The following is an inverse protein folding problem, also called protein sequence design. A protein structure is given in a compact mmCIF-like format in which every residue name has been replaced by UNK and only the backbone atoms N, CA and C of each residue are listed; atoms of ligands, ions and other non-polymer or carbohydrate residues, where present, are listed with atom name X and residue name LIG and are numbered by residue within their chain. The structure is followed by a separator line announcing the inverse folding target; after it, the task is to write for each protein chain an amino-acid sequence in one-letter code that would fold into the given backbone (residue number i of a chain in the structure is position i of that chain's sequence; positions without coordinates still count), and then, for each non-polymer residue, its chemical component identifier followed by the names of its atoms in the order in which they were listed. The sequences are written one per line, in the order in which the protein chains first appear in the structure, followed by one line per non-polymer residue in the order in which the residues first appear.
data_IF_429489478152
#
_entry.id   IF_429489478152
#
_cell.length_a   1.000
_cell.length_b   1.000
_cell.length_c   1.000
_cell.angle_alpha   90.00
_cell.angle_beta   90.00
_cell.angle_gamma   90.00
#
_symmetry.space_group_name_H-M   'P 1'
#
loop_
_entity.id
_entity.type
_entity.pdbx_description
1 polymer ?
2 non-polymer ?
3 water ?
#
# COMPACT_ATOMS: atom_id res chain seq x y z
N UNK A 4 -19.58 1.24 7.44
CA UNK A 4 -18.13 1.45 7.50
C UNK A 4 -17.52 2.07 6.23
N UNK A 5 -18.16 1.87 5.05
CA UNK A 5 -17.68 2.39 3.74
C UNK A 5 -18.30 3.72 3.30
N UNK A 6 -19.17 4.33 4.14
CA UNK A 6 -19.81 5.63 3.83
C UNK A 6 -18.77 6.76 3.76
N UNK A 7 -19.06 7.85 3.01
CA UNK A 7 -18.11 8.96 2.88
C UNK A 7 -18.62 10.24 3.45
N UNK A 8 -17.73 11.04 4.04
CA UNK A 8 -18.07 12.36 4.55
C UNK A 8 -18.19 13.35 3.37
N UNK A 9 -18.58 14.63 3.64
CA UNK A 9 -18.73 15.64 2.58
C UNK A 9 -17.44 15.86 1.77
N UNK A 10 -16.33 16.13 2.47
CA UNK A 10 -14.99 16.36 1.95
C UNK A 10 -14.50 15.21 1.05
N UNK A 11 -14.75 13.96 1.44
CA UNK A 11 -14.32 12.79 0.67
C UNK A 11 -15.08 12.70 -0.64
N UNK A 12 -16.43 12.82 -0.61
CA UNK A 12 -17.28 12.75 -1.82
C UNK A 12 -16.86 13.84 -2.83
N UNK A 13 -16.66 15.07 -2.34
CA UNK A 13 -16.26 16.24 -3.10
C UNK A 13 -14.92 16.02 -3.81
N UNK A 14 -13.92 15.45 -3.09
CA UNK A 14 -12.58 15.17 -3.63
C UNK A 14 -12.67 14.08 -4.69
N UNK A 15 -13.49 13.05 -4.40
CA UNK A 15 -13.75 11.94 -5.32
C UNK A 15 -14.42 12.45 -6.62
N UNK A 16 -15.41 13.35 -6.48
CA UNK A 16 -16.12 13.97 -7.60
C UNK A 16 -15.17 14.87 -8.40
N UNK A 17 -14.30 15.64 -7.71
CA UNK A 17 -13.31 16.53 -8.35
C UNK A 17 -12.28 15.73 -9.16
N UNK A 18 -11.90 14.52 -8.69
CA UNK A 18 -10.97 13.65 -9.40
C UNK A 18 -11.58 13.17 -10.71
N UNK A 19 -12.80 12.61 -10.65
CA UNK A 19 -13.51 12.09 -11.83
C UNK A 19 -13.79 13.15 -12.91
N UNK A 20 -14.11 14.38 -12.49
CA UNK A 20 -14.36 15.52 -13.37
C UNK A 20 -13.09 15.88 -14.11
N UNK A 21 -11.92 15.87 -13.42
CA UNK A 21 -10.62 16.15 -14.05
C UNK A 21 -10.30 15.01 -15.02
N UNK A 22 -10.55 13.76 -14.59
CA UNK A 22 -10.28 12.55 -15.35
C UNK A 22 -11.05 12.52 -16.69
N UNK A 23 -12.35 12.88 -16.65
CA UNK A 23 -13.21 12.88 -17.85
C UNK A 23 -12.73 13.78 -18.99
N UNK A 24 -11.89 14.77 -18.68
CA UNK A 24 -11.31 15.70 -19.64
C UNK A 24 -10.02 15.14 -20.28
N UNK A 25 -9.49 14.01 -19.78
CA UNK A 25 -8.23 13.49 -20.30
C UNK A 25 -8.36 12.83 -21.66
N UNK A 26 -9.30 11.91 -21.79
CA UNK A 26 -9.43 11.22 -23.06
C UNK A 26 -8.41 10.12 -23.20
N UNK A 27 -8.14 9.70 -24.43
CA UNK A 27 -7.24 8.60 -24.74
C UNK A 27 -5.78 8.97 -24.44
N UNK A 28 -5.14 8.11 -23.64
CA UNK A 28 -3.76 8.27 -23.19
C UNK A 28 -2.79 7.77 -24.22
N UNK A 29 -1.80 8.59 -24.61
CA UNK A 29 -0.83 8.21 -25.66
C UNK A 29 0.57 8.57 -25.24
N UNK A 30 1.57 7.81 -25.68
CA UNK A 30 2.95 8.02 -25.26
C UNK A 30 3.42 9.44 -25.36
N UNK A 31 3.32 10.02 -26.57
CA UNK A 31 3.79 11.36 -26.92
C UNK A 31 3.10 12.51 -26.15
N UNK A 32 2.02 12.22 -25.43
CA UNK A 32 1.32 13.25 -24.65
C UNK A 32 1.95 13.49 -23.28
N UNK A 33 3.02 12.74 -22.95
CA UNK A 33 3.67 12.81 -21.66
C UNK A 33 5.04 13.42 -21.62
N UNK A 34 5.23 14.36 -20.68
CA UNK A 34 6.53 14.96 -20.43
C UNK A 34 7.05 14.49 -19.05
N UNK A 35 8.24 13.88 -18.99
CA UNK A 35 8.87 13.42 -17.75
C UNK A 35 9.34 14.63 -16.93
N UNK A 36 8.95 14.68 -15.64
CA UNK A 36 9.30 15.73 -14.68
C UNK A 36 10.45 15.18 -13.80
N UNK A 37 10.24 14.00 -13.18
CA UNK A 37 11.22 13.35 -12.31
C UNK A 37 10.86 11.88 -12.06
N UNK A 38 11.76 11.16 -11.40
CA UNK A 38 11.59 9.78 -11.00
C UNK A 38 11.05 9.80 -9.56
N UNK A 39 9.96 9.05 -9.30
CA UNK A 39 9.35 9.03 -7.97
C UNK A 39 9.82 7.88 -7.13
N UNK A 40 9.99 6.74 -7.77
CA UNK A 40 10.41 5.51 -7.13
C UNK A 40 10.55 4.42 -8.15
N UNK A 41 11.19 3.34 -7.76
CA UNK A 41 11.41 2.17 -8.60
C UNK A 41 11.12 0.96 -7.69
N UNK A 42 10.46 -0.06 -8.22
CA UNK A 42 10.08 -1.19 -7.40
C UNK A 42 9.75 -2.46 -8.14
N UNK A 43 8.55 -3.01 -7.88
CA UNK A 43 8.21 -4.26 -8.55
C UNK A 43 7.55 -4.16 -9.89
N UNK A 44 8.34 -4.54 -10.89
CA UNK A 44 7.93 -4.55 -12.29
C UNK A 44 8.64 -3.48 -13.07
N UNK A 45 8.72 -2.28 -12.50
CA UNK A 45 9.34 -1.15 -13.19
C UNK A 45 9.48 0.13 -12.39
N UNK A 46 9.63 1.25 -13.10
CA UNK A 46 9.87 2.57 -12.53
C UNK A 46 8.62 3.46 -12.60
N UNK A 47 8.46 4.33 -11.60
CA UNK A 47 7.36 5.27 -11.53
C UNK A 47 7.97 6.65 -11.72
N UNK A 48 7.42 7.41 -12.67
CA UNK A 48 7.85 8.77 -12.96
C UNK A 48 6.74 9.76 -12.67
N UNK A 49 7.09 10.94 -12.21
CA UNK A 49 6.16 12.04 -12.05
C UNK A 49 6.16 12.61 -13.48
N UNK A 50 4.98 12.78 -14.07
CA UNK A 50 4.86 13.20 -15.46
C UNK A 50 3.82 14.28 -15.61
N UNK A 51 3.91 14.96 -16.75
CA UNK A 51 2.94 15.97 -17.12
C UNK A 51 2.19 15.41 -18.31
N UNK A 52 0.86 15.36 -18.20
CA UNK A 52 0.04 15.01 -19.36
C UNK A 52 -0.14 16.39 -20.08
N UNK A 53 0.66 16.62 -21.13
CA UNK A 53 0.73 17.89 -21.86
C UNK A 53 -0.62 18.47 -22.28
N UNK A 54 -1.52 17.72 -22.96
CA UNK A 54 -2.83 18.32 -23.33
C UNK A 54 -3.66 18.84 -22.17
N UNK A 55 -3.90 18.01 -21.16
CA UNK A 55 -4.75 18.39 -20.01
C UNK A 55 -4.03 19.24 -18.97
N UNK A 56 -2.71 19.21 -18.97
CA UNK A 56 -1.90 19.92 -17.98
C UNK A 56 -1.84 19.22 -16.63
N UNK A 57 -2.45 18.03 -16.52
CA UNK A 57 -2.51 17.25 -15.28
C UNK A 57 -1.19 16.58 -14.96
N UNK A 58 -0.75 16.69 -13.71
CA UNK A 58 0.45 16.02 -13.21
C UNK A 58 -0.04 14.63 -12.80
N UNK A 59 0.67 13.58 -13.22
CA UNK A 59 0.33 12.20 -12.96
C UNK A 59 1.61 11.44 -12.56
N UNK A 60 1.40 10.22 -12.08
CA UNK A 60 2.45 9.25 -11.77
C UNK A 60 2.31 8.21 -12.85
N UNK A 61 3.38 7.98 -13.59
CA UNK A 61 3.36 7.03 -14.67
C UNK A 61 4.30 5.87 -14.35
N UNK A 62 3.73 4.68 -14.23
CA UNK A 62 4.53 3.50 -13.98
C UNK A 62 4.74 2.79 -15.29
N UNK A 63 6.02 2.55 -15.64
CA UNK A 63 6.46 1.88 -16.88
C UNK A 63 6.93 0.48 -16.55
N UNK A 64 6.39 -0.52 -17.24
CA UNK A 64 6.74 -1.92 -17.06
C UNK A 64 7.30 -2.41 -18.39
N UNK A 65 8.63 -2.66 -18.45
CA UNK A 65 9.26 -3.16 -19.67
C UNK A 65 8.89 -4.61 -19.90
N UNK A 66 8.11 -4.84 -20.97
CA UNK A 66 7.60 -6.15 -21.35
C UNK A 66 7.61 -6.34 -22.86
N UNK A 67 8.42 -7.29 -23.32
CA UNK A 67 8.51 -7.66 -24.73
C UNK A 67 7.52 -8.82 -24.92
N UNK A 68 6.33 -8.49 -25.47
CA UNK A 68 5.21 -9.43 -25.67
C UNK A 68 4.37 -9.07 -26.89
N UNK A 69 3.81 -10.12 -27.54
CA UNK A 69 2.96 -10.04 -28.74
C UNK A 69 1.73 -9.12 -28.58
N UNK A 70 1.15 -8.55 -29.67
CA UNK A 70 -0.04 -7.67 -29.51
C UNK A 70 -1.26 -8.32 -28.83
N UNK A 71 -1.31 -9.66 -28.85
CA UNK A 71 -2.32 -10.53 -28.29
C UNK A 71 -2.40 -10.34 -26.77
N UNK A 72 -1.26 -10.60 -26.08
CA UNK A 72 -1.10 -10.50 -24.63
C UNK A 72 -1.31 -9.05 -24.14
N UNK A 73 -0.62 -8.06 -24.76
CA UNK A 73 -0.73 -6.66 -24.36
C UNK A 73 -2.14 -6.05 -24.44
N UNK A 74 -2.93 -6.44 -25.46
CA UNK A 74 -4.31 -5.96 -25.60
C UNK A 74 -5.22 -6.52 -24.50
N UNK A 75 -4.91 -7.75 -24.03
CA UNK A 75 -5.65 -8.42 -22.96
C UNK A 75 -5.33 -7.75 -21.61
N UNK A 76 -4.05 -7.47 -21.35
CA UNK A 76 -3.60 -6.77 -20.14
C UNK A 76 -4.33 -5.42 -20.02
N UNK A 77 -4.27 -4.59 -21.09
CA UNK A 77 -4.92 -3.28 -21.15
C UNK A 77 -6.42 -3.38 -20.83
N UNK A 78 -7.12 -4.36 -21.44
CA UNK A 78 -8.54 -4.64 -21.21
C UNK A 78 -8.80 -5.04 -19.74
N UNK A 79 -7.90 -5.86 -19.15
CA UNK A 79 -7.98 -6.31 -17.76
C UNK A 79 -7.77 -5.16 -16.77
N UNK A 80 -6.90 -4.18 -17.11
CA UNK A 80 -6.62 -3.02 -16.25
C UNK A 80 -7.76 -2.03 -16.23
N UNK A 81 -8.67 -2.07 -17.24
CA UNK A 81 -9.85 -1.20 -17.36
C UNK A 81 -10.77 -1.34 -16.17
N UNK A 82 -10.64 -2.45 -15.41
CA UNK A 82 -11.38 -2.73 -14.16
C UNK A 82 -11.11 -1.57 -13.17
N UNK A 83 -9.85 -1.07 -13.14
CA UNK A 83 -9.41 0.05 -12.29
C UNK A 83 -10.18 1.36 -12.49
N UNK A 84 -10.90 1.52 -13.62
CA UNK A 84 -11.76 2.69 -13.89
C UNK A 84 -13.01 2.65 -12.99
N UNK A 85 -13.34 1.45 -12.45
CA UNK A 85 -14.47 1.21 -11.54
C UNK A 85 -14.08 1.39 -10.07
N UNK A 86 -12.77 1.26 -9.72
CA UNK A 86 -12.28 1.38 -8.33
C UNK A 86 -12.16 2.83 -7.87
N UNK A 87 -13.29 3.39 -7.41
CA UNK A 87 -13.39 4.78 -6.94
C UNK A 87 -13.62 4.86 -5.43
N UNK A 88 -12.54 5.16 -4.69
CA UNK A 88 -12.55 5.23 -3.24
C UNK A 88 -11.50 6.22 -2.72
N UNK A 89 -11.79 6.90 -1.59
CA UNK A 89 -10.78 7.79 -0.97
C UNK A 89 -9.53 7.05 -0.52
N UNK A 90 -9.60 5.72 -0.38
CA UNK A 90 -8.53 4.86 0.13
C UNK A 90 -7.80 4.09 -0.92
N UNK A 91 -8.05 4.43 -2.21
CA UNK A 91 -7.40 3.78 -3.35
C UNK A 91 -6.90 4.84 -4.30
N UNK A 92 -5.61 4.75 -4.69
CA UNK A 92 -4.99 5.69 -5.64
C UNK A 92 -5.84 5.76 -6.93
N UNK A 93 -6.16 6.97 -7.36
CA UNK A 93 -6.88 7.25 -8.59
C UNK A 93 -6.12 6.69 -9.79
N UNK A 94 -6.87 6.20 -10.76
CA UNK A 94 -6.35 5.60 -11.98
C UNK A 94 -6.77 6.44 -13.17
N UNK A 95 -5.83 6.83 -14.04
CA UNK A 95 -6.17 7.57 -15.24
C UNK A 95 -6.32 6.66 -16.45
N UNK A 96 -5.52 5.62 -16.52
CA UNK A 96 -5.55 4.69 -17.64
C UNK A 96 -4.28 3.90 -17.83
N UNK A 97 -4.29 3.00 -18.80
CA UNK A 97 -3.18 2.16 -19.16
C UNK A 97 -3.08 2.02 -20.68
N UNK A 98 -1.87 1.95 -21.18
CA UNK A 98 -1.63 1.79 -22.61
C UNK A 98 -0.27 1.10 -22.79
N UNK A 99 0.00 0.65 -24.01
CA UNK A 99 1.27 0.03 -24.36
C UNK A 99 1.90 0.90 -25.43
N UNK A 100 3.24 1.06 -25.35
CA UNK A 100 4.00 1.79 -26.34
C UNK A 100 5.44 1.37 -26.28
N UNK A 101 5.95 0.91 -27.44
CA UNK A 101 7.32 0.45 -27.70
C UNK A 101 8.04 -0.32 -26.56
N UNK A 102 7.54 -1.52 -26.30
CA UNK A 102 8.13 -2.40 -25.29
C UNK A 102 7.71 -2.19 -23.85
N UNK A 103 6.90 -1.15 -23.58
CA UNK A 103 6.48 -0.89 -22.19
C UNK A 103 5.02 -0.58 -21.96
N UNK A 104 4.47 -1.15 -20.88
CA UNK A 104 3.11 -0.88 -20.45
C UNK A 104 3.17 0.32 -19.53
N UNK A 105 2.25 1.26 -19.70
CA UNK A 105 2.19 2.41 -18.84
C UNK A 105 0.93 2.37 -18.03
N UNK A 106 1.06 2.65 -16.74
CA UNK A 106 -0.11 2.77 -15.87
C UNK A 106 -0.02 4.19 -15.33
N UNK A 107 -1.04 4.99 -15.60
CA UNK A 107 -1.12 6.37 -15.19
C UNK A 107 -2.06 6.51 -14.07
N UNK A 108 -1.53 7.09 -13.00
CA UNK A 108 -2.23 7.20 -11.73
C UNK A 108 -2.18 8.56 -11.17
N UNK A 109 -2.97 8.76 -10.12
CA UNK A 109 -2.96 9.97 -9.31
C UNK A 109 -1.55 10.13 -8.70
N UNK A 110 -1.04 11.37 -8.66
CA UNK A 110 0.27 11.63 -8.09
C UNK A 110 0.10 11.90 -6.60
N UNK A 111 0.83 11.14 -5.76
CA UNK A 111 0.73 11.28 -4.29
C UNK A 111 2.05 11.92 -3.86
N UNK A 112 2.00 13.20 -3.57
CA UNK A 112 3.18 14.02 -3.30
C UNK A 112 4.04 13.63 -2.08
N UNK A 113 3.48 12.80 -1.20
CA UNK A 113 4.21 12.31 -0.03
C UNK A 113 4.98 11.05 -0.35
N UNK A 114 4.76 10.50 -1.54
CA UNK A 114 5.36 9.26 -2.00
C UNK A 114 4.80 8.05 -1.24
N UNK A 115 5.59 6.97 -1.16
CA UNK A 115 5.16 5.76 -0.46
C UNK A 115 5.69 5.65 0.98
N UNK A 116 5.09 4.76 1.81
CA UNK A 116 5.50 4.60 3.20
C UNK A 116 6.84 3.94 3.41
N UNK A 117 7.38 3.20 2.41
CA UNK A 117 8.73 2.67 2.58
C UNK A 117 9.68 3.89 2.54
N UNK A 118 9.39 4.91 1.71
CA UNK A 118 10.22 6.12 1.60
C UNK A 118 10.04 7.01 2.81
N UNK A 119 8.80 7.15 3.27
CA UNK A 119 8.52 8.00 4.42
C UNK A 119 9.24 7.41 5.64
N UNK A 120 9.16 6.08 5.78
CA UNK A 120 9.82 5.37 6.88
C UNK A 120 11.35 5.61 6.90
N UNK A 121 11.99 5.53 5.73
CA UNK A 121 13.43 5.75 5.53
C UNK A 121 13.81 7.15 6.03
N UNK A 122 13.00 8.16 5.71
CA UNK A 122 13.18 9.54 6.16
C UNK A 122 12.90 9.71 7.64
N UNK A 123 11.74 9.20 8.14
CA UNK A 123 11.34 9.37 9.54
C UNK A 123 12.18 8.60 10.54
N UNK A 124 12.69 7.43 10.14
CA UNK A 124 13.40 6.53 11.06
C UNK A 124 12.37 5.56 11.60
N UNK A 125 11.37 6.05 12.31
CA UNK A 125 10.23 5.27 12.74
C UNK A 125 8.97 6.14 12.75
N UNK A 126 7.80 5.53 12.55
CA UNK A 126 6.55 6.29 12.48
C UNK A 126 5.75 6.20 13.80
N UNK A 127 5.30 7.36 14.37
CA UNK A 127 4.60 7.29 15.66
C UNK A 127 3.29 6.49 15.60
N UNK A 128 2.96 5.86 16.72
CA UNK A 128 1.73 5.08 16.91
C UNK A 128 0.48 5.81 16.43
N UNK A 129 0.27 7.06 16.83
CA UNK A 129 -0.91 7.84 16.38
C UNK A 129 -0.99 7.99 14.88
N UNK A 130 0.17 8.18 14.22
CA UNK A 130 0.18 8.29 12.77
C UNK A 130 -0.17 6.90 12.20
N UNK A 131 0.38 5.83 12.83
CA UNK A 131 0.08 4.47 12.38
C UNK A 131 -1.37 4.11 12.58
N UNK A 132 -2.03 4.77 13.52
CA UNK A 132 -3.47 4.61 13.74
C UNK A 132 -4.28 5.08 12.55
N UNK A 133 -3.86 6.18 11.94
CA UNK A 133 -4.51 6.68 10.72
C UNK A 133 -4.20 5.78 9.53
N UNK A 134 -2.95 5.29 9.41
CA UNK A 134 -2.55 4.38 8.33
C UNK A 134 -3.40 3.12 8.41
N UNK A 135 -3.56 2.53 9.62
CA UNK A 135 -4.36 1.32 9.85
C UNK A 135 -5.80 1.55 9.39
N UNK A 136 -6.45 2.67 9.80
CA UNK A 136 -7.82 2.92 9.37
C UNK A 136 -7.89 2.90 7.85
N UNK A 137 -6.97 3.63 7.16
CA UNK A 137 -6.99 3.76 5.70
C UNK A 137 -6.78 2.44 5.00
N UNK A 138 -5.89 1.60 5.50
CA UNK A 138 -5.65 0.28 4.95
C UNK A 138 -6.91 -0.59 5.13
N UNK A 139 -7.45 -0.69 6.36
CA UNK A 139 -8.66 -1.50 6.62
C UNK A 139 -9.80 -1.11 5.66
N UNK A 140 -10.05 0.21 5.52
CA UNK A 140 -11.06 0.80 4.66
C UNK A 140 -10.80 0.54 3.19
N UNK A 141 -9.53 0.63 2.76
CA UNK A 141 -9.14 0.33 1.38
C UNK A 141 -9.41 -1.14 1.06
N UNK A 142 -8.99 -2.03 1.97
CA UNK A 142 -9.21 -3.48 1.80
C UNK A 142 -10.70 -3.84 1.81
N UNK A 143 -11.51 -3.17 2.66
CA UNK A 143 -12.96 -3.39 2.77
C UNK A 143 -13.60 -2.95 1.48
N UNK A 144 -13.15 -1.80 0.93
CA UNK A 144 -13.66 -1.31 -0.33
C UNK A 144 -13.40 -2.30 -1.45
N UNK A 145 -12.17 -2.79 -1.57
CA UNK A 145 -11.80 -3.76 -2.59
C UNK A 145 -12.63 -5.06 -2.48
N UNK A 146 -12.79 -5.60 -1.25
CA UNK A 146 -13.56 -6.79 -0.97
C UNK A 146 -15.05 -6.58 -1.28
N UNK A 147 -15.68 -5.54 -0.70
CA UNK A 147 -17.12 -5.28 -0.85
C UNK A 147 -17.60 -4.85 -2.21
N UNK A 148 -16.95 -3.85 -2.82
CA UNK A 148 -17.42 -3.35 -4.11
C UNK A 148 -16.90 -4.12 -5.30
N UNK A 149 -15.71 -4.73 -5.19
CA UNK A 149 -15.11 -5.38 -6.34
C UNK A 149 -14.80 -6.87 -6.21
N UNK A 150 -15.11 -7.45 -5.04
CA UNK A 150 -14.90 -8.87 -4.72
C UNK A 150 -13.50 -9.35 -5.03
N UNK A 151 -12.53 -8.48 -4.74
CA UNK A 151 -11.11 -8.73 -4.93
C UNK A 151 -10.31 -8.39 -3.67
N UNK A 152 -9.19 -9.07 -3.49
CA UNK A 152 -8.32 -8.83 -2.35
C UNK A 152 -7.07 -8.11 -2.85
N UNK A 153 -6.33 -7.46 -1.96
CA UNK A 153 -5.13 -6.75 -2.40
C UNK A 153 -4.07 -7.70 -2.93
N UNK A 154 -3.64 -8.70 -2.11
CA UNK A 154 -2.60 -9.71 -2.39
C UNK A 154 -1.17 -9.19 -2.17
N UNK A 155 -0.96 -7.86 -2.13
CA UNK A 155 0.40 -7.33 -1.95
C UNK A 155 0.51 -6.10 -1.02
N UNK A 156 -0.06 -6.19 0.21
CA UNK A 156 0.03 -5.13 1.18
C UNK A 156 1.47 -5.08 1.71
N UNK A 157 2.09 -3.88 1.72
CA UNK A 157 3.47 -3.65 2.20
C UNK A 157 3.70 -2.14 2.26
N UNK A 158 4.73 -1.59 2.95
CA UNK A 158 4.85 -0.11 3.04
C UNK A 158 4.99 0.62 1.72
N UNK A 159 5.61 -0.02 0.72
CA UNK A 159 5.79 0.59 -0.60
C UNK A 159 4.50 0.68 -1.41
N UNK A 160 3.44 -0.03 -0.99
CA UNK A 160 2.14 -0.01 -1.68
C UNK A 160 1.13 0.85 -0.97
N UNK A 161 1.60 1.65 0.00
CA UNK A 161 0.77 2.58 0.76
C UNK A 161 1.35 3.95 0.46
N UNK A 162 0.51 4.80 -0.16
CA UNK A 162 0.88 6.12 -0.62
C UNK A 162 0.24 7.18 0.20
N UNK A 163 0.94 8.30 0.37
CA UNK A 163 0.46 9.38 1.22
C UNK A 163 0.63 10.71 0.52
N UNK A 164 -0.14 11.72 0.93
CA UNK A 164 -0.04 13.04 0.30
C UNK A 164 -0.14 14.17 1.32
N UNK A 165 0.23 15.38 0.88
CA UNK A 165 0.22 16.60 1.69
C UNK A 165 -1.17 17.04 2.12
N UNK A 166 -2.24 16.42 1.57
CA UNK A 166 -3.62 16.68 2.04
C UNK A 166 -3.98 15.72 3.23
N UNK A 167 -3.06 14.84 3.59
CA UNK A 167 -3.28 13.90 4.70
C UNK A 167 -4.00 12.63 4.31
N UNK A 168 -4.09 12.37 3.00
CA UNK A 168 -4.74 11.18 2.49
C UNK A 168 -3.75 10.05 2.48
N UNK A 169 -4.26 8.84 2.69
CA UNK A 169 -3.50 7.57 2.69
C UNK A 169 -4.26 6.61 1.78
N UNK A 170 -3.57 6.03 0.77
CA UNK A 170 -4.23 5.19 -0.23
C UNK A 170 -3.41 4.00 -0.60
N UNK A 171 -4.09 2.91 -1.03
CA UNK A 171 -3.40 1.69 -1.48
C UNK A 171 -3.22 1.73 -3.00
N UNK A 172 -2.15 1.15 -3.46
CA UNK A 172 -1.91 0.99 -4.88
C UNK A 172 -1.39 -0.41 -5.14
N UNK A 173 -1.24 -0.77 -6.41
CA UNK A 173 -0.66 -2.04 -6.85
C UNK A 173 -1.31 -3.33 -6.34
N UNK A 174 -2.64 -3.41 -6.38
CA UNK A 174 -3.38 -4.64 -6.03
C UNK A 174 -3.63 -5.40 -7.34
N UNK A 175 -3.44 -6.73 -7.31
CA UNK A 175 -3.61 -7.61 -8.47
C UNK A 175 -5.01 -7.58 -9.05
N UNK A 176 -5.11 -7.18 -10.33
CA UNK A 176 -6.39 -7.03 -11.05
C UNK A 176 -6.36 -7.68 -12.44
N UNK A 177 -5.14 -8.06 -12.88
CA UNK A 177 -4.85 -8.70 -14.16
C UNK A 177 -3.89 -9.88 -13.95
N UNK A 178 -4.36 -11.08 -14.28
CA UNK A 178 -3.56 -12.30 -14.21
C UNK A 178 -2.45 -12.29 -15.23
N UNK A 179 -2.78 -11.89 -16.49
CA UNK A 179 -1.84 -11.80 -17.62
C UNK A 179 -0.65 -10.86 -17.40
N UNK A 180 -0.84 -9.78 -16.60
CA UNK A 180 0.25 -8.85 -16.28
C UNK A 180 1.20 -9.52 -15.27
N UNK A 181 0.63 -10.29 -14.31
CA UNK A 181 1.38 -11.02 -13.28
C UNK A 181 2.25 -12.11 -13.94
N UNK A 182 1.65 -12.93 -14.83
CA UNK A 182 2.34 -14.02 -15.54
C UNK A 182 3.55 -13.48 -16.34
N UNK A 183 3.30 -12.49 -17.23
CA UNK A 183 4.29 -11.84 -18.09
C UNK A 183 5.45 -11.20 -17.32
N UNK A 184 5.19 -10.59 -16.13
CA UNK A 184 6.21 -9.98 -15.27
C UNK A 184 7.12 -11.05 -14.62
N UNK A 185 6.61 -12.29 -14.46
CA UNK A 185 7.33 -13.42 -13.87
N UNK A 189 8.56 -12.00 -9.41
CA UNK A 189 9.72 -11.13 -9.19
C UNK A 189 9.63 -10.32 -7.87
N UNK A 190 8.41 -10.18 -7.35
CA UNK A 190 8.10 -9.38 -6.15
C UNK A 190 8.53 -9.97 -4.83
N UNK A 191 8.88 -9.08 -3.86
CA UNK A 191 9.27 -9.53 -2.52
C UNK A 191 8.16 -10.36 -1.87
N UNK A 192 8.54 -11.49 -1.28
CA UNK A 192 7.61 -12.37 -0.61
C UNK A 192 7.69 -12.23 0.90
N UNK A 193 8.52 -11.29 1.38
CA UNK A 193 8.78 -11.04 2.80
C UNK A 193 7.59 -10.54 3.63
N UNK A 194 6.51 -10.09 3.00
CA UNK A 194 5.29 -9.67 3.73
C UNK A 194 4.18 -10.70 3.56
N UNK A 195 4.50 -11.85 2.98
CA UNK A 195 3.49 -12.88 2.74
C UNK A 195 3.16 -13.66 3.96
N UNK A 196 1.86 -13.85 4.20
CA UNK A 196 1.37 -14.57 5.37
C UNK A 196 1.91 -15.99 5.41
N UNK A 197 1.98 -16.63 6.60
CA UNK A 197 2.46 -18.04 6.66
C UNK A 197 1.62 -18.98 5.79
N UNK A 198 0.29 -18.77 5.69
CA UNK A 198 -0.59 -19.65 4.89
C UNK A 198 -0.31 -19.57 3.40
N UNK A 199 -0.03 -18.34 2.88
CA UNK A 199 0.33 -18.14 1.47
C UNK A 199 1.69 -18.74 1.15
N UNK A 200 2.64 -18.73 2.10
CA UNK A 200 3.96 -19.33 1.90
C UNK A 200 3.91 -20.88 1.99
N UNK A 201 2.83 -21.42 2.57
CA UNK A 201 2.61 -22.86 2.73
C UNK A 201 1.66 -23.35 1.64
N UNK A 202 1.31 -22.46 0.70
CA UNK A 202 0.41 -22.71 -0.41
C UNK A 202 -1.01 -23.07 0.01
N UNK A 203 -1.38 -22.82 1.29
CA UNK A 203 -2.71 -23.16 1.82
C UNK A 203 -3.78 -22.10 1.56
N UNK A 204 -4.95 -22.27 2.22
CA UNK A 204 -6.16 -21.44 2.18
C UNK A 204 -5.90 -19.93 2.35
N UNK A 205 -6.00 -19.16 1.24
CA UNK A 205 -5.73 -17.72 1.26
C UNK A 205 -6.86 -16.77 0.82
N UNK A 206 -7.26 -15.86 1.74
CA UNK A 206 -8.30 -14.85 1.55
C UNK A 206 -7.75 -13.48 1.94
N UNK A 207 -8.68 -12.52 2.25
CA UNK A 207 -8.34 -11.18 2.73
C UNK A 207 -7.52 -11.29 4.02
N UNK A 208 -7.65 -12.42 4.75
CA UNK A 208 -6.90 -12.70 5.99
C UNK A 208 -5.41 -12.61 5.76
N UNK A 209 -4.95 -12.96 4.55
CA UNK A 209 -3.53 -12.89 4.22
C UNK A 209 -3.05 -11.43 4.07
N UNK A 210 -3.94 -10.50 3.65
CA UNK A 210 -3.67 -9.07 3.55
C UNK A 210 -3.59 -8.41 4.93
N UNK A 211 -4.37 -8.96 5.91
CA UNK A 211 -4.38 -8.51 7.30
C UNK A 211 -3.04 -8.80 7.96
N UNK A 212 -2.48 -9.97 7.67
CA UNK A 212 -1.16 -10.33 8.17
C UNK A 212 -0.14 -9.34 7.63
N UNK A 213 -0.13 -9.09 6.29
CA UNK A 213 0.84 -8.18 5.64
C UNK A 213 0.72 -6.78 6.27
N UNK A 214 -0.51 -6.34 6.54
CA UNK A 214 -0.74 -5.05 7.19
C UNK A 214 -0.12 -5.09 8.59
N UNK A 215 -0.42 -6.12 9.38
CA UNK A 215 0.16 -6.24 10.72
C UNK A 215 1.69 -6.19 10.69
N UNK A 216 2.28 -6.89 9.73
CA UNK A 216 3.73 -6.91 9.57
C UNK A 216 4.32 -5.53 9.17
N UNK A 217 3.69 -4.82 8.23
CA UNK A 217 4.06 -3.47 7.76
C UNK A 217 3.95 -2.48 8.93
N UNK A 218 2.93 -2.64 9.80
CA UNK A 218 2.79 -1.74 10.95
C UNK A 218 3.92 -1.92 11.95
N UNK A 219 4.36 -3.17 12.17
CA UNK A 219 5.44 -3.46 13.11
C UNK A 219 6.73 -2.89 12.54
N UNK A 220 7.00 -3.09 11.25
CA UNK A 220 8.18 -2.51 10.62
C UNK A 220 8.24 -1.02 10.77
N UNK A 221 7.13 -0.32 10.48
CA UNK A 221 7.03 1.13 10.57
C UNK A 221 7.13 1.64 11.97
N UNK A 222 6.57 0.92 12.95
CA UNK A 222 6.65 1.35 14.36
C UNK A 222 8.06 1.26 14.92
N UNK A 223 8.83 0.20 14.54
CA UNK A 223 10.15 0.01 15.09
C UNK A 223 11.24 0.54 14.16
N UNK A 224 10.91 0.80 12.91
CA UNK A 224 11.86 1.33 11.94
C UNK A 224 12.76 0.28 11.34
N UNK A 225 12.33 -0.96 11.33
CA UNK A 225 13.19 -2.06 10.82
C UNK A 225 12.28 -3.21 10.38
N UNK A 226 12.63 -3.93 9.29
CA UNK A 226 11.84 -5.12 8.93
C UNK A 226 11.95 -6.03 10.15
N UNK A 227 10.82 -6.48 10.76
CA UNK A 227 10.90 -7.11 12.09
C UNK A 227 11.30 -8.57 12.25
N UNK A 228 11.66 -9.26 11.17
CA UNK A 228 12.07 -10.67 11.19
C UNK A 228 13.54 -10.75 10.73
N UNK A 229 14.47 -11.33 11.53
CA UNK A 229 14.26 -11.95 12.85
C UNK A 229 14.02 -10.91 13.93
N UNK A 230 13.43 -11.22 15.10
CA UNK A 230 13.23 -10.18 16.11
C UNK A 230 14.54 -9.57 16.62
N UNK A 231 14.52 -8.29 17.06
CA UNK A 231 15.74 -7.68 17.59
C UNK A 231 16.08 -8.25 18.97
N UNK A 232 17.34 -8.13 19.35
CA UNK A 232 17.86 -8.57 20.65
C UNK A 232 17.63 -7.45 21.69
N UNK A 233 18.02 -7.69 22.95
CA UNK A 233 17.90 -6.72 24.05
C UNK A 233 18.77 -5.48 23.76
N UNK A 234 19.86 -5.67 23.00
CA UNK A 234 20.82 -4.63 22.65
C UNK A 234 20.31 -3.72 21.53
N UNK A 235 19.65 -4.29 20.50
CA UNK A 235 19.09 -3.52 19.38
C UNK A 235 17.91 -2.65 19.83
N UNK A 236 17.08 -3.15 20.77
CA UNK A 236 15.94 -2.43 21.33
C UNK A 236 16.38 -1.19 22.12
N UNK A 237 17.59 -1.26 22.74
CA UNK A 237 18.18 -0.15 23.51
C UNK A 237 18.67 0.97 22.58
N UNK A 238 19.08 0.61 21.35
CA UNK A 238 19.58 1.56 20.35
C UNK A 238 18.45 2.48 19.87
N UNK A 239 17.28 1.91 19.51
CA UNK A 239 16.12 2.64 18.99
C UNK A 239 15.35 3.41 20.06
N UNK A 240 14.97 2.73 21.15
CA UNK A 240 14.11 3.31 22.18
C UNK A 240 14.76 3.82 23.48
N UNK A 241 15.99 3.38 23.75
CA UNK A 241 16.75 3.77 24.94
C UNK A 241 16.16 3.27 26.24
N UNK A 242 15.51 2.08 26.22
CA UNK A 242 14.86 1.45 27.38
N UNK A 272 23.51 -11.98 8.54
CA UNK A 272 22.35 -11.49 7.75
C UNK A 272 21.61 -12.63 7.05
N UNK A 273 20.28 -12.71 7.28
CA UNK A 273 19.36 -13.71 6.74
C UNK A 273 19.05 -13.54 5.25
N UNK A 274 19.27 -14.62 4.48
CA UNK A 274 18.93 -14.69 3.06
C UNK A 274 17.39 -14.89 2.94
N UNK A 275 16.77 -14.38 1.85
CA UNK A 275 15.32 -14.44 1.63
C UNK A 275 14.67 -15.82 1.94
N UNK A 276 15.32 -16.92 1.56
CA UNK A 276 14.79 -18.27 1.83
C UNK A 276 14.75 -18.61 3.34
N UNK A 277 15.76 -18.17 4.12
CA UNK A 277 15.83 -18.37 5.58
C UNK A 277 14.74 -17.59 6.29
N UNK A 278 14.45 -16.39 5.78
CA UNK A 278 13.40 -15.48 6.25
C UNK A 278 12.01 -16.12 6.04
N UNK A 279 11.73 -16.63 4.81
CA UNK A 279 10.45 -17.28 4.48
C UNK A 279 10.26 -18.53 5.31
N UNK A 280 11.34 -19.24 5.59
CA UNK A 280 11.26 -20.39 6.48
C UNK A 280 10.96 -19.94 7.94
N UNK A 281 11.59 -18.80 8.38
CA UNK A 281 11.39 -18.22 9.72
C UNK A 281 9.93 -17.83 9.93
N UNK A 282 9.32 -17.14 8.94
CA UNK A 282 7.92 -16.74 8.95
C UNK A 282 7.02 -17.97 9.17
N UNK A 283 7.23 -19.06 8.39
CA UNK A 283 6.39 -20.26 8.49
C UNK A 283 6.59 -20.99 9.81
N UNK A 284 7.85 -21.06 10.25
CA UNK A 284 8.20 -21.88 11.40
C UNK A 284 8.26 -21.31 12.79
N UNK A 285 8.48 -20.00 12.92
CA UNK A 285 8.65 -19.36 14.23
C UNK A 285 7.46 -18.53 14.73
N UNK A 286 7.35 -18.19 16.05
CA UNK A 286 6.23 -17.33 16.48
C UNK A 286 6.23 -16.01 15.73
N UNK A 287 5.06 -15.39 15.53
CA UNK A 287 5.02 -14.15 14.75
C UNK A 287 5.72 -12.98 15.45
N UNK A 288 6.20 -11.95 14.72
CA UNK A 288 6.82 -10.81 15.40
C UNK A 288 5.82 -10.05 16.25
N UNK A 289 6.34 -9.23 17.12
CA UNK A 289 5.49 -8.42 17.98
C UNK A 289 6.19 -7.11 18.28
N UNK A 290 5.41 -6.13 18.71
CA UNK A 290 5.95 -4.86 19.14
C UNK A 290 6.65 -5.01 20.46
N UNK A 291 7.74 -4.25 20.72
CA UNK A 291 8.34 -4.27 22.07
C UNK A 291 7.35 -3.70 23.10
N UNK A 292 7.38 -4.21 24.32
CA UNK A 292 6.49 -3.69 25.36
C UNK A 292 7.08 -2.46 26.02
N UNK A 293 6.22 -1.71 26.68
CA UNK A 293 6.59 -0.49 27.39
C UNK A 293 7.09 0.65 26.53
N UNK A 294 6.70 0.69 25.24
CA UNK A 294 7.04 1.71 24.25
C UNK A 294 5.75 2.07 23.51
N UNK A 295 4.89 1.05 23.28
CA UNK A 295 3.64 1.20 22.55
C UNK A 295 2.46 0.95 23.44
N UNK A 296 1.28 1.50 23.10
CA UNK A 296 0.13 1.25 23.98
C UNK A 296 -0.27 -0.24 23.83
N UNK A 297 -0.98 -0.78 24.80
CA UNK A 297 -1.45 -2.16 24.79
C UNK A 297 -2.51 -2.34 23.73
N UNK A 298 -3.26 -1.28 23.41
CA UNK A 298 -4.24 -1.33 22.32
C UNK A 298 -3.54 -1.54 20.98
N UNK A 299 -2.41 -0.82 20.75
CA UNK A 299 -1.64 -0.97 19.51
C UNK A 299 -1.00 -2.33 19.46
N UNK A 300 -0.41 -2.76 20.57
CA UNK A 300 0.19 -4.11 20.63
C UNK A 300 -0.85 -5.20 20.35
N UNK A 301 -2.03 -5.07 20.94
CA UNK A 301 -3.07 -6.10 20.77
C UNK A 301 -3.58 -6.11 19.35
N UNK A 302 -3.71 -4.92 18.77
CA UNK A 302 -4.15 -4.76 17.37
C UNK A 302 -3.23 -5.50 16.42
N UNK A 303 -1.92 -5.23 16.51
CA UNK A 303 -0.96 -5.92 15.63
C UNK A 303 -0.94 -7.44 15.92
N UNK A 304 -1.01 -7.88 17.23
CA UNK A 304 -1.03 -9.29 17.61
C UNK A 304 -2.21 -10.02 16.96
N UNK A 305 -3.38 -9.36 16.89
CA UNK A 305 -4.55 -9.96 16.27
C UNK A 305 -4.41 -10.04 14.72
N UNK A 306 -3.57 -9.19 14.10
CA UNK A 306 -3.32 -9.26 12.64
C UNK A 306 -2.29 -10.36 12.42
N UNK A 307 -1.38 -10.56 13.38
CA UNK A 307 -0.28 -11.49 13.18
C UNK A 307 -0.44 -12.96 13.71
N UNK A 308 -1.64 -13.34 14.15
CA UNK A 308 -1.92 -14.72 14.55
C UNK A 308 -1.66 -15.63 13.30
N UNK A 309 -0.74 -16.63 13.42
CA UNK A 309 -0.33 -17.50 12.30
C UNK A 309 -1.50 -18.20 11.63
N UNK A 310 -2.45 -18.70 12.44
CA UNK A 310 -3.63 -19.38 11.96
C UNK A 310 -4.62 -18.37 11.37
N UNK A 311 -4.90 -18.41 10.04
CA UNK A 311 -5.84 -17.43 9.45
C UNK A 311 -7.25 -17.42 9.99
N UNK A 312 -7.72 -18.57 10.52
CA UNK A 312 -9.05 -18.72 11.11
C UNK A 312 -9.12 -17.93 12.43
N UNK A 313 -8.05 -18.00 13.24
CA UNK A 313 -8.01 -17.25 14.50
C UNK A 313 -7.66 -15.75 14.29
N UNK A 314 -6.97 -15.42 13.17
CA UNK A 314 -6.59 -14.06 12.82
C UNK A 314 -7.82 -13.20 12.69
N UNK A 315 -7.74 -11.94 13.16
CA UNK A 315 -8.87 -11.02 13.04
C UNK A 315 -9.23 -10.75 11.60
N UNK A 316 -10.52 -10.51 11.37
CA UNK A 316 -11.05 -10.22 10.06
C UNK A 316 -11.29 -8.72 10.00
N UNK A 317 -11.58 -8.20 8.81
CA UNK A 317 -11.76 -6.77 8.59
C UNK A 317 -12.80 -6.17 9.47
N UNK A 318 -13.94 -6.87 9.62
CA UNK A 318 -15.10 -6.46 10.42
C UNK A 318 -14.70 -6.29 11.87
N UNK A 319 -13.88 -7.20 12.39
CA UNK A 319 -13.43 -7.18 13.79
C UNK A 319 -12.40 -6.06 13.97
N UNK A 320 -11.47 -5.92 13.00
CA UNK A 320 -10.47 -4.85 13.03
C UNK A 320 -11.11 -3.49 13.04
N UNK A 321 -12.16 -3.28 12.26
CA UNK A 321 -12.87 -1.99 12.18
C UNK A 321 -13.41 -1.49 13.51
N UNK A 322 -13.71 -2.44 14.43
CA UNK A 322 -14.21 -2.14 15.77
C UNK A 322 -13.19 -2.40 16.90
N UNK A 323 -11.93 -2.75 16.56
CA UNK A 323 -10.89 -2.96 17.58
C UNK A 323 -10.63 -1.64 18.33
N UNK A 324 -10.40 -1.71 19.66
CA UNK A 324 -10.11 -0.58 20.53
C UNK A 324 -9.09 0.38 19.91
N UNK A 325 -8.07 -0.13 19.22
CA UNK A 325 -7.06 0.74 18.60
C UNK A 325 -7.64 1.61 17.48
N UNK A 326 -8.57 1.04 16.69
CA UNK A 326 -9.21 1.75 15.60
C UNK A 326 -10.17 2.79 16.09
N UNK A 327 -11.00 2.44 17.10
CA UNK A 327 -11.95 3.36 17.70
C UNK A 327 -11.22 4.50 18.36
N UNK A 328 -10.11 4.23 19.09
CA UNK A 328 -9.28 5.29 19.67
C UNK A 328 -8.64 6.16 18.55
N UNK A 329 -7.98 5.53 17.56
CA UNK A 329 -7.34 6.30 16.46
C UNK A 329 -8.35 7.14 15.70
N UNK A 330 -9.57 6.61 15.46
CA UNK A 330 -10.63 7.31 14.72
C UNK A 330 -11.07 8.56 15.43
N UNK A 331 -11.21 8.49 16.78
CA UNK A 331 -11.58 9.64 17.60
C UNK A 331 -10.41 10.63 17.81
N UNK A 332 -9.15 10.22 17.52
CA UNK A 332 -8.01 11.12 17.70
C UNK A 332 -7.97 12.15 16.59
N UNK A 333 -7.63 13.39 16.96
CA UNK A 333 -7.52 14.46 15.98
C UNK A 333 -6.03 14.52 15.78
N UNK A 334 -5.59 13.90 14.69
CA UNK A 334 -4.17 13.75 14.41
C UNK A 334 -3.82 14.53 13.15
N UNK A 335 -2.84 15.44 13.26
CA UNK A 335 -2.44 16.19 12.08
C UNK A 335 -1.44 15.36 11.27
N UNK A 336 -1.96 14.45 10.46
CA UNK A 336 -1.15 13.58 9.61
C UNK A 336 -0.40 14.41 8.55
N UNK A 337 -1.10 15.34 7.88
CA UNK A 337 -0.46 16.18 6.86
C UNK A 337 0.67 17.01 7.47
N UNK A 338 0.42 17.59 8.64
CA UNK A 338 1.38 18.36 9.41
C UNK A 338 2.60 17.53 9.75
N UNK A 339 2.37 16.32 10.34
CA UNK A 339 3.48 15.41 10.71
C UNK A 339 4.26 15.03 9.45
N UNK A 340 3.55 14.75 8.37
CA UNK A 340 4.15 14.30 7.13
C UNK A 340 5.02 15.33 6.47
N UNK A 341 4.50 16.56 6.27
CA UNK A 341 5.27 17.62 5.61
C UNK A 341 6.55 18.01 6.39
N UNK A 342 6.46 18.02 7.71
CA UNK A 342 7.60 18.29 8.63
C UNK A 342 8.65 17.18 8.53
N UNK A 343 8.21 15.92 8.50
CA UNK A 343 9.09 14.75 8.45
C UNK A 343 9.84 14.59 7.12
N UNK A 344 9.16 14.78 6.01
CA UNK A 344 9.80 14.55 4.71
C UNK A 344 10.31 15.83 4.06
N UNK A 345 10.09 16.95 4.74
CA UNK A 345 10.52 18.27 4.29
C UNK A 345 9.77 18.73 3.07
N UNK A 346 8.46 18.57 3.08
CA UNK A 346 7.60 18.94 1.96
C UNK A 346 7.12 20.38 2.15
N UNK A 347 7.69 21.31 1.37
CA UNK A 347 7.35 22.75 1.41
#
# INVERSE_FOLDING_TARGET
GLEELELDEQQRKRLEAFLTQKQKVGELKDDDFEKISELGAGNGGVVFKVSHKPSGLVMARKLIHLEIKPAIRNQIIRELQVLHECNSPYIVGFYGAFYSDGEISICMEHMDGGSLDQVLKKAGRIPEQILGKVSIAVIKGLTYLREKHKIMHRDVKPSNILVNSRGEIKLCDFGVSGQLIDSMANSFVGTRSYMSPERLQGTHYSVQSDIWSMGLSLVEMAVGRYPIPPPDAKELELMFGCQVEGDAAETPPRPRTPGRPLNKKGMDSRPPMAIFELLDYIVNEPPPKLPSGVFSLEFQDFVNKCLIKNPAERADLKQLMVHAFIKRSDAEEVDFAGWLCSTIGLNQ
#
